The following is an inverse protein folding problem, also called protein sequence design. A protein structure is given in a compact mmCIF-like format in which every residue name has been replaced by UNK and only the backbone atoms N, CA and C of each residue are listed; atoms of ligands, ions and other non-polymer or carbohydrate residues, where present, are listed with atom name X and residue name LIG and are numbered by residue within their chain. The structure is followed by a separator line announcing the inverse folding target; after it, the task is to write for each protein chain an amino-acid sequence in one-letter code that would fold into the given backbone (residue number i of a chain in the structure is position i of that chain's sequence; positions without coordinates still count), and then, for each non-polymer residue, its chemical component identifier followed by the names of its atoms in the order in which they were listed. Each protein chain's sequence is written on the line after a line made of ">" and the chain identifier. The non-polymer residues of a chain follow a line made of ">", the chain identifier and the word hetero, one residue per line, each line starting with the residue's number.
data_IF_838336324528
#
_entry.id   IF_838336324528
#
_cell.length_a   1.000
_cell.length_b   1.000
_cell.length_c   1.000
_cell.angle_alpha   90.00
_cell.angle_beta   90.00
_cell.angle_gamma   90.00
#
_symmetry.space_group_name_H-M   'P 1'
#
loop_
_entity.id
_entity.type
_entity.pdbx_description
1 polymer ?
#
# COMPACT_ATOMS: atom_id res chain seq x y z
N UNK A 1 -4.56 -33.47 -9.10
CA UNK A 1 -4.92 -32.76 -8.19
C UNK A 1 -3.52 -31.69 -7.85
N UNK A 2 -3.40 -30.57 -8.50
CA UNK A 2 -2.51 -29.85 -7.98
C UNK A 2 -3.23 -29.13 -6.37
N UNK A 3 -1.81 -29.61 -5.36
CA UNK A 3 -1.45 -28.82 -4.47
C UNK A 3 -1.63 -27.48 -4.16
N UNK A 4 -2.75 -27.02 -4.02
CA UNK A 4 -2.86 -25.48 -3.82
C UNK A 4 -1.99 -24.96 -2.63
N UNK A 5 -1.02 -24.53 -3.22
CA UNK A 5 0.23 -23.88 -2.31
C UNK A 5 -0.09 -22.62 -1.08
N UNK A 6 -1.01 -22.85 0.09
CA UNK A 6 -1.04 -22.37 0.57
C UNK A 6 0.34 -21.34 1.38
N UNK A 7 -0.03 -20.04 1.53
CA UNK A 7 0.71 -19.25 1.88
C UNK A 7 1.02 -19.56 2.95
N UNK A 8 2.31 -19.94 3.69
CA UNK A 8 2.55 -20.25 4.79
C UNK A 8 1.99 -18.85 5.97
N UNK A 9 0.87 -19.43 6.97
CA UNK A 9 0.62 -18.44 7.76
C UNK A 9 1.72 -18.18 8.30
N UNK A 10 2.50 -16.97 8.66
CA UNK A 10 3.70 -16.64 9.60
C UNK A 10 2.45 -16.00 10.38
N UNK A 11 2.64 -16.66 11.81
CA UNK A 11 1.92 -16.35 12.76
C UNK A 11 2.61 -15.14 13.29
N UNK A 12 2.29 -13.99 13.60
CA UNK A 12 2.17 -12.79 13.89
C UNK A 12 2.83 -12.63 15.32
N UNK A 13 4.20 -12.21 15.29
CA UNK A 13 4.54 -11.97 16.68
C UNK A 13 3.78 -11.92 17.76
N UNK A 14 4.00 -12.55 19.23
CA UNK A 14 3.25 -11.77 20.23
C UNK A 14 4.39 -9.97 20.51
N UNK A 15 3.72 -9.65 20.98
CA UNK A 15 4.72 -8.08 21.32
C UNK A 15 4.47 -7.45 23.14
N UNK A 16 5.18 -7.67 23.47
CA UNK A 16 4.78 -6.80 24.92
C UNK A 16 3.83 -5.60 24.94
N UNK A 17 3.09 -5.64 25.88
CA UNK A 17 1.96 -4.63 25.90
C UNK A 17 2.50 -3.22 26.07
N UNK A 18 1.96 -1.96 25.11
CA UNK A 18 2.99 -1.23 25.08
C UNK A 18 1.31 0.21 25.05
N UNK A 19 1.37 0.86 26.05
CA UNK A 19 0.78 1.83 26.59
C UNK A 19 0.94 3.19 25.83
N UNK A 20 0.34 3.32 24.73
CA UNK A 20 0.56 4.00 23.92
C UNK A 20 1.42 4.32 22.28
N UNK A 21 1.59 4.98 21.62
CA UNK A 21 2.02 5.06 20.62
C UNK A 21 3.55 5.98 21.33
N UNK A 22 4.44 5.80 20.76
CA UNK A 22 5.96 6.55 21.16
C UNK A 22 6.16 7.76 19.62
N UNK A 23 6.64 8.81 19.78
CA UNK A 23 6.88 9.26 19.08
C UNK A 23 7.41 8.66 17.83
N UNK A 24 7.95 7.91 17.67
CA UNK A 24 8.79 6.76 16.72
C UNK A 24 8.24 5.59 16.77
N UNK A 25 7.83 4.73 15.86
CA UNK A 25 7.65 3.34 15.53
C UNK A 25 8.76 2.56 14.66
N UNK A 26 8.86 1.24 14.77
CA UNK A 26 9.92 0.82 13.50
C UNK A 26 8.50 -0.28 13.28
N UNK A 27 8.63 -0.15 11.96
CA UNK A 27 7.14 -1.01 10.92
C UNK A 27 7.97 -2.17 10.89
N UNK A 28 7.01 -3.24 10.58
CA UNK A 28 7.46 -4.49 9.53
C UNK A 28 6.74 -4.00 7.96
N UNK A 29 7.39 -3.96 7.17
CA UNK A 29 6.86 -3.65 5.43
C UNK A 29 5.90 -4.94 5.46
N UNK A 30 6.14 -6.52 6.05
CA UNK A 30 5.28 -7.27 5.35
C UNK A 30 4.23 -7.36 6.44
N UNK A 31 2.62 -7.06 6.14
CA UNK A 31 1.64 -7.41 7.02
C UNK A 31 1.36 -9.45 7.47
N UNK A 32 0.89 -9.79 8.28
CA UNK A 32 0.11 -10.72 8.64
C UNK A 32 -1.05 -10.95 8.32
N UNK A 33 -1.34 -12.03 7.74
CA UNK A 33 -2.34 -12.63 7.50
C UNK A 33 -3.39 -13.13 8.58
N UNK A 34 -4.18 -12.55 9.77
CA UNK A 34 -4.37 -13.17 10.72
C UNK A 34 -5.60 -12.08 11.30
N UNK A 35 -6.95 -12.31 12.19
CA UNK A 35 -7.93 -11.95 12.81
C UNK A 35 -7.16 -11.77 13.96
N UNK A 36 -6.80 -10.95 14.81
CA UNK A 36 -6.21 -10.21 15.92
C UNK A 36 -6.40 -8.85 16.23
N UNK A 37 -8.11 -8.78 16.33
CA UNK A 37 -8.50 -7.45 16.56
C UNK A 37 -7.94 -6.31 18.25
N UNK A 38 -7.78 -5.39 17.51
CA UNK A 38 -7.30 -4.53 18.94
C UNK A 38 -7.88 -3.22 18.90
N UNK A 39 -7.91 -2.24 19.80
CA UNK A 39 -7.69 -0.82 20.34
C UNK A 39 -7.28 0.34 18.84
N UNK A 40 -6.79 -0.89 17.84
CA UNK A 40 -6.59 -0.09 16.55
C UNK A 40 -7.33 -0.41 15.30
N UNK A 41 -8.31 -1.38 15.62
CA UNK A 41 -8.78 -2.28 14.29
C UNK A 41 -9.27 -1.42 13.51
N UNK A 42 -9.43 -1.03 12.19
CA UNK A 42 -9.84 -0.24 11.20
C UNK A 42 -10.85 -1.26 10.58
N UNK A 43 -11.86 -1.19 9.95
CA UNK A 43 -12.97 -1.81 8.95
C UNK A 43 -13.21 -1.14 7.56
N UNK A 44 -13.17 -1.99 6.71
CA UNK A 44 -13.81 -1.44 5.19
C UNK A 44 -14.26 -2.70 4.24
N UNK A 45 -13.81 -2.23 3.42
CA UNK A 45 -14.49 -2.57 1.90
C UNK A 45 -13.34 -3.18 1.16
N UNK A 46 -13.47 -4.19 0.59
CA UNK A 46 -12.52 -4.09 -0.84
C UNK A 46 -13.12 -4.00 -1.93
N UNK A 47 -12.66 -3.22 -3.44
CA UNK A 47 -13.21 -3.24 -4.02
C UNK A 47 -13.76 -4.62 -5.14
N UNK A 48 -14.11 -5.69 -4.71
CA UNK A 48 -14.55 -6.19 -5.17
C UNK A 48 -16.02 -6.47 -4.06
N UNK A 49 -16.20 -5.49 -2.89
CA UNK A 49 -16.92 -5.84 -2.11
C UNK A 49 -17.05 -6.33 -0.57
N UNK A 50 -15.68 -6.76 -0.96
CA UNK A 50 -15.60 -8.14 0.28
C UNK A 50 -14.85 -7.34 2.11
N UNK A 51 -15.82 -7.67 2.80
CA UNK A 51 -15.24 -7.10 3.97
C UNK A 51 -13.72 -7.38 4.33
N UNK A 52 -12.74 -6.06 5.01
CA UNK A 52 -11.40 -6.36 5.03
C UNK A 52 -11.54 -5.36 6.80
N UNK A 53 -10.70 -6.21 7.38
CA UNK A 53 -10.13 -5.68 8.68
C UNK A 53 -8.65 -5.49 8.64
N UNK A 54 -7.91 -4.50 9.31
CA UNK A 54 -6.65 -4.06 9.18
C UNK A 54 -6.31 -3.57 10.88
N UNK A 55 -5.48 -4.10 11.55
CA UNK A 55 -5.22 -4.11 12.93
C UNK A 55 -3.60 -3.79 12.95
N UNK A 56 -3.37 -2.24 13.76
CA UNK A 56 -1.99 -2.03 13.82
C UNK A 56 -1.40 -2.86 15.45
N UNK A 57 -0.49 -3.51 15.69
CA UNK A 57 0.23 -3.93 16.51
C UNK A 57 1.39 -3.02 16.71
N UNK A 58 1.57 -2.22 18.27
CA UNK A 58 2.40 -1.45 18.20
C UNK A 58 3.78 -1.94 19.39
N UNK A 59 4.80 -1.97 19.02
CA UNK A 59 6.07 -2.45 19.57
C UNK A 59 7.32 -1.23 19.93
N UNK A 60 7.73 -0.72 21.15
CA UNK A 60 8.47 0.01 21.61
C UNK A 60 9.54 -0.72 20.62
N UNK A 61 10.97 0.77 19.90
CA UNK A 61 11.84 0.43 19.42
C UNK A 61 12.96 -0.37 20.49
N UNK A 62 13.81 -1.57 20.09
CA UNK A 62 14.24 -2.33 18.82
C UNK A 62 13.03 -2.91 17.82
N UNK A 63 12.07 -3.19 18.57
CA UNK A 63 11.14 -4.04 18.59
C UNK A 63 10.56 -3.49 17.03
N UNK A 64 10.21 -4.35 16.05
CA UNK A 64 9.22 -4.56 14.94
C UNK A 64 7.67 -4.15 15.27
N UNK A 65 7.34 -2.90 15.15
CA UNK A 65 5.11 -3.15 14.95
C UNK A 65 4.98 -3.80 14.01
N UNK A 66 4.10 -3.88 13.66
CA UNK A 66 3.32 -5.03 12.77
C UNK A 66 1.71 -4.69 12.34
N UNK A 67 1.45 -4.94 11.35
CA UNK A 67 0.24 -4.64 10.75
C UNK A 67 -0.58 -6.54 10.24
N UNK A 68 -1.43 -6.55 10.87
CA UNK A 68 -2.54 -7.68 10.23
C UNK A 68 -3.93 -6.99 9.36
N UNK A 69 -3.66 -8.31 8.62
CA UNK A 69 -5.09 -7.88 7.94
C UNK A 69 -5.78 -9.13 7.69
N UNK A 70 -6.80 -8.79 7.67
CA UNK A 70 -8.19 -10.19 7.76
C UNK A 70 -9.20 -9.70 7.16
N UNK A 71 -9.36 -10.99 5.99
CA UNK A 71 -10.34 -11.00 5.29
C UNK A 71 -11.09 -11.79 5.09
N UNK A 72 -12.31 -12.09 5.84
CA UNK A 72 -12.47 -13.71 6.21
C UNK A 72 -13.43 -14.29 5.12
N UNK A 73 -13.94 -13.84 3.84
CA UNK A 73 -14.33 -14.11 2.63
C UNK A 73 -13.14 -14.26 1.54
N UNK A 74 -11.97 -13.87 2.02
CA UNK A 74 -11.14 -13.71 0.62
C UNK A 74 -9.84 -14.92 1.11
N UNK A 75 -9.53 -15.69 -0.01
CA UNK A 75 -8.12 -16.40 0.73
C UNK A 75 -7.29 -15.82 0.06
N UNK A 76 -6.06 -15.21 1.13
CA UNK A 76 -5.33 -14.25 0.82
C UNK A 76 -4.03 -15.06 0.16
N UNK A 77 -3.95 -14.76 -1.10
CA UNK A 77 -2.44 -15.88 -1.86
C UNK A 77 -1.14 -15.37 -2.03
N UNK A 78 -1.36 -14.02 -1.88
CA UNK A 78 0.12 -13.46 -1.43
C UNK A 78 -0.24 -12.21 -0.17
N UNK A 79 0.98 -11.73 0.46
CA UNK A 79 0.89 -11.04 1.54
C UNK A 79 0.87 -9.70 1.40
N UNK A 80 -0.37 -8.83 2.12
CA UNK A 80 -0.63 -7.30 2.02
C UNK A 80 1.09 -7.11 2.71
N UNK A 81 0.63 -6.08 1.95
CA UNK A 81 2.31 -4.93 2.23
C UNK A 81 2.38 -3.58 2.77
N UNK A 82 2.86 -2.93 3.84
CA UNK A 82 3.13 -1.72 3.42
C UNK A 82 3.75 -0.91 2.42
N UNK A 83 3.43 -0.45 1.80
CA UNK A 83 4.12 0.45 0.61
C UNK A 83 4.53 1.58 1.08
N UNK A 84 4.33 3.05 1.70
CA UNK A 84 4.26 3.73 2.24
C UNK A 84 4.30 4.08 3.78
N UNK A 85 4.50 4.95 4.44
CA UNK A 85 4.04 5.45 5.82
C UNK A 85 4.45 7.02 6.15
N UNK A 86 3.59 8.30 6.38
CA UNK A 86 3.90 9.11 6.70
C UNK A 86 3.30 9.76 7.94
N UNK A 87 3.68 10.08 9.25
CA UNK A 87 3.10 10.28 10.39
C UNK A 87 2.24 9.34 10.90
N UNK A 88 1.02 9.53 10.65
CA UNK A 88 0.26 8.15 11.25
C UNK A 88 -0.92 7.79 10.38
N UNK A 89 -0.35 7.87 9.48
CA UNK A 89 -0.26 7.25 7.90
C UNK A 89 0.07 5.77 7.48
N UNK A 90 -0.27 4.67 6.75
CA UNK A 90 -0.31 3.94 6.50
C UNK A 90 -0.80 3.57 5.41
N UNK A 91 -0.19 3.74 4.19
CA UNK A 91 -0.24 3.22 2.79
C UNK A 91 -0.01 1.73 2.52
N UNK A 92 -1.09 0.90 2.03
CA UNK A 92 -0.83 -0.69 2.14
C UNK A 92 -1.70 -1.15 0.98
N UNK A 93 -1.02 -2.02 0.68
CA UNK A 93 -1.07 -2.76 -1.06
C UNK A 93 -1.80 -4.29 -0.57
N UNK A 94 -3.34 -4.54 -0.74
CA UNK A 94 -3.56 -5.56 -0.57
C UNK A 94 -4.12 -6.77 -2.10
N UNK A 95 -3.56 -8.07 -1.67
CA UNK A 95 -4.25 -8.66 -3.36
C UNK A 95 -5.06 -9.18 -2.85
N UNK A 96 -6.04 -8.53 -3.78
CA UNK A 96 -7.52 -9.21 -3.69
C UNK A 96 -7.72 -10.16 -4.91
N UNK A 97 -6.89 -10.65 -5.93
CA UNK A 97 -7.15 -11.68 -6.54
C UNK A 97 -7.70 -13.34 -6.18
N UNK A 98 -8.72 -13.59 -6.58
CA UNK A 98 -9.33 -14.98 -6.27
C UNK A 98 -8.71 -16.17 -6.66
N UNK A 99 -7.96 -15.45 -8.53
CA UNK A 99 -7.09 -16.43 -9.66
C UNK A 99 -6.00 -16.85 -9.18
N UNK A 100 -5.35 -16.38 -8.59
CA UNK A 100 -3.89 -16.13 -8.48
C UNK A 100 -3.14 -15.96 -9.66
N UNK A 101 -3.32 -14.91 -10.37
CA UNK A 101 -2.66 -14.45 -11.63
C UNK A 101 -1.64 -13.57 -11.24
N UNK A 102 -1.21 -13.29 -10.30
CA UNK A 102 -0.34 -12.45 -9.80
C UNK A 102 -0.53 -10.95 -10.93
N UNK A 103 -1.84 -10.39 -10.99
CA UNK A 103 -1.99 -9.33 -11.78
C UNK A 103 -2.26 -8.40 -10.77
N UNK A 104 -1.50 -7.80 -11.50
CA UNK A 104 -1.65 -6.33 -10.27
C UNK A 104 -2.47 -5.27 -10.67
N UNK A 105 -3.09 -5.57 -11.13
CA UNK A 105 -5.27 -5.37 -11.70
C UNK A 105 -5.90 -5.50 -10.89
N UNK A 106 -5.53 -6.44 -9.35
CA UNK A 106 -6.31 -7.27 -8.55
C UNK A 106 -5.41 -6.78 -7.32
N UNK A 107 -4.81 -5.51 -6.71
CA UNK A 107 -4.41 -5.36 -6.24
C UNK A 107 -5.24 -4.13 -5.52
N UNK A 108 -6.26 -3.85 -4.04
CA UNK A 108 -6.20 -2.35 -3.71
C UNK A 108 -4.93 -2.25 -2.56
N UNK A 109 -5.51 -0.65 -2.96
CA UNK A 109 -4.41 0.35 -2.14
C UNK A 109 -5.82 0.79 -1.40
N UNK A 110 -5.24 0.91 0.26
CA UNK A 110 -5.90 1.08 1.75
C UNK A 110 -5.25 1.98 2.04
N UNK A 111 -5.64 3.47 2.96
CA UNK A 111 -5.14 4.37 3.58
C UNK A 111 -5.30 4.31 4.78
N UNK A 112 -4.87 3.60 5.69
CA UNK A 112 -4.80 3.22 7.79
C UNK A 112 -4.07 4.49 8.07
N UNK A 113 -5.42 4.73 8.91
CA UNK A 113 -5.27 5.79 9.78
C UNK A 113 -5.33 5.08 11.76
N UNK A 114 -4.71 4.73 12.02
CA UNK A 114 -4.45 3.43 13.46
C UNK A 114 -5.28 4.10 14.49
N UNK A 115 -5.12 5.72 14.80
CA UNK A 115 -5.88 6.30 15.78
C UNK A 115 -7.07 6.73 15.43
N UNK A 116 -7.44 7.15 14.14
CA UNK A 116 -8.67 7.79 13.92
C UNK A 116 -9.97 6.14 13.42
N UNK A 117 -9.28 5.10 13.49
CA UNK A 117 -9.85 3.73 13.03
C UNK A 117 -10.59 3.75 11.48
N UNK A 118 -9.60 4.51 11.24
CA UNK A 118 -10.16 4.43 9.39
C UNK A 118 -9.23 3.95 8.26
N UNK A 119 -10.47 2.81 7.46
CA UNK A 119 -9.71 2.39 6.26
C UNK A 119 -10.28 2.40 5.28
N UNK A 120 -9.48 3.49 4.69
CA UNK A 120 -9.74 4.24 3.65
C UNK A 120 -9.67 3.48 1.75
N UNK A 121 -10.38 2.89 1.33
CA UNK A 121 -9.77 2.38 -0.16
C UNK A 121 -9.67 3.50 -0.98
N UNK A 122 -8.40 3.33 -1.85
CA UNK A 122 -8.06 4.57 -2.35
C UNK A 122 -8.42 3.82 -4.35
N UNK A 123 -9.49 4.69 -4.86
CA UNK A 123 -9.72 4.67 -6.20
C UNK A 123 -8.25 3.69 -6.79
N UNK A 124 -8.30 2.93 -7.62
CA UNK A 124 -7.45 2.05 -8.77
C UNK A 124 -6.98 3.05 -9.60
N UNK A 125 -5.51 3.63 -9.51
CA UNK A 125 -5.06 3.97 -11.11
C UNK A 125 -5.01 3.11 -12.13
N UNK A 126 -6.56 3.39 -12.90
CA UNK A 126 -6.15 2.63 -14.22
C UNK A 126 -5.75 3.72 -14.72
N UNK A 127 -4.86 2.82 -16.29
CA UNK A 127 -5.13 1.16 -16.65
C UNK A 127 -3.46 1.20 -15.56
N UNK A 128 -2.97 1.12 -14.96
CA UNK A 128 -1.38 1.03 -14.67
C UNK A 128 -1.38 0.79 -12.71
N UNK A 129 -0.86 -0.23 -12.33
CA UNK A 129 -0.21 -0.37 -11.17
C UNK A 129 0.92 0.30 -10.75
N UNK A 130 0.76 0.57 -9.73
CA UNK A 130 2.06 1.67 -8.82
C UNK A 130 3.23 0.20 -8.90
N UNK A 131 4.50 1.06 -8.90
CA UNK A 131 5.89 0.34 -8.58
C UNK A 131 5.65 0.86 -6.88
N UNK A 132 5.71 -0.36 -6.02
CA UNK A 132 5.65 0.16 -4.38
C UNK A 132 7.13 1.10 -3.90
N UNK A 133 8.35 0.52 -4.38
CA UNK A 133 9.36 1.36 -4.90
C UNK A 133 9.65 2.87 -4.76
N UNK A 134 8.69 2.95 -6.24
CA UNK A 134 8.72 4.35 -6.61
C UNK A 134 7.35 5.20 -5.89
N UNK A 135 6.40 4.58 -5.12
CA UNK A 135 5.37 5.25 -4.55
C UNK A 135 5.77 5.88 -3.10
N UNK A 136 5.15 7.26 -2.72
CA UNK A 136 5.54 8.24 -1.67
C UNK A 136 3.96 8.68 -0.99
N UNK A 137 3.64 8.47 -0.19
CA UNK A 137 2.80 9.15 1.15
C UNK A 137 3.29 10.44 1.31
N UNK A 138 2.46 11.23 1.40
CA UNK A 138 2.57 12.59 2.05
C UNK A 138 1.52 13.18 2.81
N UNK A 139 1.43 13.74 4.13
CA UNK A 139 0.76 14.09 4.96
C UNK A 139 1.02 15.73 5.51
N UNK A 140 -0.12 16.05 5.57
CA UNK A 140 -0.20 17.68 5.96
C UNK A 140 -0.01 17.75 7.47
N UNK A 141 1.21 18.38 8.10
CA UNK A 141 0.99 18.29 9.75
C UNK A 141 0.05 18.95 10.29
N UNK A 142 -1.07 19.95 9.90
CA UNK A 142 -2.28 19.61 10.73
C UNK A 142 -3.17 18.37 10.17
N UNK A 143 -3.12 17.52 9.54
CA UNK A 143 -4.03 16.29 9.01
C UNK A 143 -4.84 16.63 8.35
N UNK A 144 -5.00 17.76 7.60
CA UNK A 144 -5.95 18.26 6.69
C UNK A 144 -6.23 17.65 5.36
N UNK A 145 -5.24 17.05 4.85
CA UNK A 145 -5.78 16.09 3.46
C UNK A 145 -3.95 15.74 3.82
N UNK A 146 -3.82 14.36 2.56
CA UNK A 146 -2.69 13.90 2.54
C UNK A 146 -2.91 13.59 0.49
N UNK A 147 -1.61 13.20 0.14
CA UNK A 147 -0.96 12.99 -0.93
C UNK A 147 -0.56 11.42 -1.17
N UNK A 148 -0.97 10.99 -2.51
CA UNK A 148 0.13 9.82 -2.89
C UNK A 148 0.37 9.84 -4.25
N UNK A 149 1.63 9.57 -4.87
CA UNK A 149 2.59 9.69 -5.54
C UNK A 149 2.98 9.00 -5.91
N UNK A 150 2.95 8.17 -7.51
CA UNK A 150 3.44 7.04 -7.48
C UNK A 150 4.17 7.13 -8.88
N UNK A 151 5.32 7.36 -8.95
CA UNK A 151 6.53 7.46 -10.74
C UNK A 151 6.25 5.88 -11.10
N UNK A 152 5.91 6.01 -12.49
CA UNK A 152 6.04 5.01 -13.55
C UNK A 152 6.78 5.17 -14.49
N UNK A 153 7.91 4.36 -14.70
CA UNK A 153 8.67 4.53 -15.40
C UNK A 153 8.06 4.26 -16.92
N UNK A 154 8.54 5.07 -18.04
CA UNK A 154 7.83 4.70 -19.58
C UNK A 154 8.97 3.63 -20.12
N UNK A 155 9.09 2.85 -21.52
CA UNK A 155 9.92 2.56 -22.32
C UNK A 155 10.73 4.04 -22.71
N UNK A 156 12.11 3.65 -22.60
CA UNK A 156 12.98 5.07 -22.69
C UNK A 156 13.09 5.73 -24.15
N UNK A 157 13.50 6.60 -24.81
CA UNK A 157 13.23 6.80 -26.26
C UNK A 157 15.03 6.96 -26.89
N UNK A 158 14.89 5.61 -27.55
CA UNK A 158 16.22 5.99 -28.51
C UNK A 158 16.73 6.96 -29.57
N UNK A 159 17.65 7.29 -29.44
CA UNK A 159 18.23 7.93 -31.10
C UNK A 159 17.47 6.48 -31.82
N UNK A 160 16.85 7.47 -33.45
CA UNK A 160 16.94 6.83 -34.53
C UNK A 160 17.72 6.24 -34.91
N UNK A 161 17.51 4.69 -35.23
CA UNK A 161 18.60 2.94 -35.54
C UNK A 161 19.84 3.34 -35.49
N UNK A 162 19.47 3.82 -33.48
CA UNK A 162 20.29 3.48 -32.23
C UNK A 162 19.66 2.74 -31.42
N UNK A 163 20.71 2.09 -30.32
CA UNK A 163 20.45 1.46 -28.90
C UNK A 163 20.73 3.03 -27.78
N UNK A 164 20.93 3.55 -28.33
CA UNK A 164 21.07 5.11 -27.71
C UNK A 164 20.14 5.87 -27.06
N UNK A 165 20.33 5.84 -25.84
CA UNK A 165 18.66 6.61 -24.94
C UNK A 165 19.10 7.62 -24.90
N UNK A 166 18.50 8.31 -25.30
CA UNK A 166 18.41 9.75 -25.79
C UNK A 166 17.35 10.85 -24.20
N UNK A 167 16.66 10.05 -23.63
CA UNK A 167 15.15 10.86 -23.16
C UNK A 167 14.86 9.55 -22.00
N UNK A 168 14.78 9.64 -21.00
CA UNK A 168 13.91 8.81 -20.37
C UNK A 168 12.16 9.40 -20.11
N UNK A 169 11.26 8.77 -19.88
CA UNK A 169 9.96 9.39 -20.17
C UNK A 169 9.35 8.61 -18.44
N UNK A 170 8.68 9.17 -17.71
CA UNK A 170 7.69 9.51 -16.59
C UNK A 170 6.75 9.81 -16.42
N UNK A 171 5.72 8.33 -16.07
CA UNK A 171 4.36 9.26 -15.46
C UNK A 171 4.68 9.26 -14.25
N UNK A 172 4.05 10.39 -13.82
CA UNK A 172 3.80 10.68 -12.33
C UNK A 172 2.44 10.74 -12.15
N UNK A 173 1.64 9.76 -11.19
CA UNK A 173 0.43 10.16 -11.11
C UNK A 173 0.12 10.76 -9.18
N UNK A 174 -0.56 11.51 -8.90
CA UNK A 174 -0.82 11.95 -7.85
C UNK A 174 -2.51 12.22 -7.60
N UNK A 175 -2.85 11.14 -6.11
CA UNK A 175 -3.84 11.28 -5.36
C UNK A 175 -3.84 12.52 -4.48
N UNK A 176 -5.20 12.99 -4.40
CA UNK A 176 -4.99 14.12 -2.98
C UNK A 176 -6.50 13.92 -3.09
N UNK A 177 -6.65 13.79 -1.13
CA UNK A 177 -7.69 13.66 -0.61
C UNK A 177 -8.17 14.71 -0.32
N UNK A 178 -8.11 16.16 -0.75
CA UNK A 178 -8.80 17.00 -0.25
C UNK A 178 -9.87 17.10 -1.80
N UNK A 179 -9.02 16.36 -2.80
CA UNK A 179 -9.83 16.78 -4.52
C UNK A 179 -10.17 15.35 -4.85
N UNK A 180 -10.66 14.60 -4.11
CA UNK A 180 -11.76 13.24 -4.56
C UNK A 180 -12.30 13.29 -5.40
N UNK A 181 -12.57 14.50 -6.31
CA UNK A 181 -13.80 14.26 -7.50
C UNK A 181 -12.90 14.35 -8.70
N UNK A 182 -11.31 15.00 -8.43
CA UNK A 182 -10.47 14.69 -9.35
C UNK A 182 -9.94 13.01 -9.42
N UNK A 183 -10.11 12.24 -8.83
CA UNK A 183 -9.21 11.18 -8.67
C UNK A 183 -7.80 11.32 -8.94
N UNK A 184 -7.14 10.45 -9.81
CA UNK A 184 -5.56 10.46 -9.81
C UNK A 184 -4.95 11.37 -11.04
N UNK A 185 -4.43 12.19 -11.00
CA UNK A 185 -4.06 12.67 -11.93
C UNK A 185 -2.78 12.62 -12.51
N UNK A 186 -2.34 12.52 -13.26
CA UNK A 186 -1.33 11.89 -14.49
C UNK A 186 -0.11 12.93 -15.01
N UNK A 187 0.41 13.52 -15.11
CA UNK A 187 1.32 13.85 -15.65
C UNK A 187 3.22 13.74 -16.10
N UNK A 188 3.29 13.80 -17.44
CA UNK A 188 4.41 13.25 -18.06
C UNK A 188 5.32 14.10 -17.75
N UNK A 189 6.51 13.37 -17.56
CA UNK A 189 8.18 13.90 -17.45
C UNK A 189 8.81 13.80 -17.59
N UNK A 190 9.84 14.25 -18.23
CA UNK A 190 11.02 13.40 -18.77
C UNK A 190 12.30 14.13 -18.72
N UNK A 191 13.45 13.06 -18.67
CA UNK A 191 14.83 13.88 -18.30
C UNK A 191 15.49 13.52 -19.65
N UNK A 192 16.39 14.36 -20.01
CA UNK A 192 17.21 13.87 -21.16
C UNK A 192 18.31 13.26 -20.06
N UNK A 193 18.97 12.55 -20.87
CA UNK A 193 20.62 11.60 -20.69
C UNK A 193 21.67 13.11 -21.24
N UNK A 194 22.14 13.36 -20.20
CA UNK A 194 23.67 14.65 -20.74
C UNK A 194 24.57 13.64 -21.34
#
# INVERSE_FOLDING_TARGET
>A
MAAVATVSSCVPPTLPECDGYDAAVLVDMRCYIADLPSSTTARGTTSSGLPIQVTFHAARPPLLSHLCVHCPDLVLKSKPRVVATDADLVLLRVPIDPKVTSDIRYWDYFLYKPRSHRLDLLPNPHPRSFDDTATALLSREDGGWYAVAALSIRCPVHKRNSDVVVKWEFDLHLYRSDDVSKGWISKRMSVKEF
#
